data_IF_635732936439
#
_entry.id   IF_635732936439
#
_cell.length_a   1.000
_cell.length_b   1.000
_cell.length_c   1.000
_cell.angle_alpha   90.00
_cell.angle_beta   90.00
_cell.angle_gamma   90.00
#
_symmetry.space_group_name_H-M   'P 1'
#
loop_
_entity.id
_entity.type
_entity.pdbx_description
1 polymer ?
#
# COMPACT_ATOMS: atom_id res chain seq x y z
N UNK A 1 -30.03 6.64 -22.45
CA UNK A 1 -28.29 6.83 -21.97
C UNK A 1 -27.38 5.41 -21.07
N UNK A 2 -26.62 5.05 -21.68
CA UNK A 2 -26.06 3.64 -21.40
C UNK A 2 -25.23 3.58 -20.13
N UNK A 3 -26.12 2.95 -19.11
CA UNK A 3 -24.96 2.80 -17.66
C UNK A 3 -23.86 1.40 -17.95
N UNK A 4 -23.03 2.31 -18.54
CA UNK A 4 -21.49 1.56 -18.76
C UNK A 4 -21.18 1.16 -17.09
N UNK A 5 -21.48 0.11 -16.74
CA UNK A 5 -21.03 -0.81 -15.95
C UNK A 5 -20.27 -1.82 -15.73
N UNK A 6 -18.95 -1.08 -15.61
CA UNK A 6 -18.04 -2.56 -15.68
C UNK A 6 -16.42 -1.82 -15.56
N UNK A 7 -15.66 -1.80 -14.86
CA UNK A 7 -15.03 -3.15 -13.96
C UNK A 7 -14.20 -2.31 -13.21
N UNK A 8 -14.38 -2.31 -11.77
CA UNK A 8 -13.75 -1.76 -10.69
C UNK A 8 -13.01 -2.72 -10.44
N UNK A 9 -11.61 -3.03 -11.04
CA UNK A 9 -10.09 -3.76 -10.76
C UNK A 9 -9.43 -2.73 -10.35
N UNK A 10 -9.16 -1.77 -9.41
CA UNK A 10 -8.42 -1.03 -9.03
C UNK A 10 -7.01 -1.55 -8.82
N UNK A 11 -7.30 -2.91 -8.02
CA UNK A 11 -5.63 -3.32 -8.22
C UNK A 11 -5.27 -5.10 -8.43
N UNK A 12 -4.62 -5.34 -8.75
CA UNK A 12 -4.27 -6.66 -8.92
C UNK A 12 -3.55 -7.73 -7.87
N UNK A 13 -3.33 -8.81 -7.68
CA UNK A 13 -2.71 -9.30 -6.86
C UNK A 13 -1.45 -10.21 -8.21
N UNK A 14 -0.33 -9.27 -7.48
CA UNK A 14 1.08 -10.05 -8.65
C UNK A 14 2.52 -9.50 -7.95
N UNK A 15 3.20 -10.09 -8.20
CA UNK A 15 4.54 -10.01 -7.65
C UNK A 15 5.09 -8.02 -7.98
N UNK A 16 5.56 -7.49 -6.63
CA UNK A 16 6.11 -6.13 -6.99
C UNK A 16 7.78 -6.39 -6.84
N UNK A 17 7.84 -5.50 -7.98
CA UNK A 17 9.66 -5.37 -7.96
C UNK A 17 10.07 -4.41 -6.69
N UNK A 18 10.47 -4.51 -5.64
CA UNK A 18 11.33 -3.87 -4.49
C UNK A 18 12.17 -3.45 -4.88
N UNK A 19 12.67 -3.07 -6.24
CA UNK A 19 13.84 -2.16 -6.13
C UNK A 19 13.01 -0.81 -6.65
N UNK A 20 11.76 -0.72 -7.24
CA UNK A 20 11.14 0.13 -7.38
C UNK A 20 10.34 1.13 -6.66
N UNK A 21 9.95 2.15 -6.75
CA UNK A 21 8.94 2.75 -6.02
C UNK A 21 7.85 1.76 -5.31
N UNK A 22 7.74 1.27 -4.60
CA UNK A 22 6.29 0.67 -3.45
C UNK A 22 6.29 1.29 -2.04
N UNK A 23 5.20 0.43 -1.92
CA UNK A 23 4.73 0.97 -0.22
C UNK A 23 4.69 -0.99 -0.06
N UNK A 24 5.14 -1.19 1.35
CA UNK A 24 4.98 -2.32 2.54
C UNK A 24 3.42 -1.82 3.16
N UNK A 25 2.79 -3.02 3.36
CA UNK A 25 1.84 -2.53 4.04
C UNK A 25 2.02 -3.99 5.49
N UNK A 26 2.76 -3.44 6.69
CA UNK A 26 2.06 -4.46 7.67
C UNK A 26 0.98 -4.51 8.48
N UNK A 27 0.74 -5.48 9.49
CA UNK A 27 -0.03 -5.61 10.50
C UNK A 27 -0.34 -5.05 11.73
N UNK A 28 -0.80 -4.41 12.59
CA UNK A 28 -0.46 -4.77 14.30
C UNK A 28 0.84 -4.13 14.46
N UNK A 29 1.25 -4.29 15.42
CA UNK A 29 3.35 -3.77 15.81
C UNK A 29 4.31 -5.01 15.14
N UNK A 30 3.40 -5.63 14.10
CA UNK A 30 4.63 -6.73 13.38
C UNK A 30 5.22 -5.39 12.46
N UNK A 31 6.86 -5.56 12.34
CA UNK A 31 7.53 -4.96 11.94
C UNK A 31 7.71 -5.53 10.16
N UNK A 32 7.24 -6.94 10.41
CA UNK A 32 7.09 -7.59 8.81
C UNK A 32 5.76 -6.96 8.41
N UNK A 33 6.45 -6.79 6.66
CA UNK A 33 5.09 -6.38 5.88
C UNK A 33 4.42 -7.82 5.83
N UNK A 34 3.23 -7.93 5.77
CA UNK A 34 2.05 -8.71 5.14
C UNK A 34 2.02 -8.27 3.57
N UNK A 35 1.86 -7.19 3.09
CA UNK A 35 1.49 -7.08 1.89
C UNK A 35 2.65 -6.13 0.77
N UNK A 36 2.62 -6.31 -0.13
CA UNK A 36 3.72 -4.75 -0.80
C UNK A 36 2.50 -4.40 -1.79
N UNK A 37 2.92 -2.88 -1.98
CA UNK A 37 1.77 -2.29 -3.00
C UNK A 37 2.56 -1.26 -4.63
N UNK A 38 2.31 -1.73 -5.30
CA UNK A 38 3.03 -0.21 -6.88
C UNK A 38 2.07 -0.24 -7.79
N UNK A 39 2.52 0.61 -8.29
CA UNK A 39 1.77 1.25 -9.70
C UNK A 39 1.59 0.16 -10.61
N UNK A 40 0.68 0.32 -11.37
CA UNK A 40 0.42 -0.48 -12.44
C UNK A 40 0.24 0.15 -13.52
N UNK A 41 1.11 -0.74 -14.18
CA UNK A 41 1.80 -0.45 -15.86
C UNK A 41 0.42 0.08 -16.75
N UNK A 42 -0.82 -0.44 -16.39
CA UNK A 42 -2.19 -0.06 -17.21
C UNK A 42 -3.13 0.29 -16.19
N UNK A 43 -2.92 1.40 -15.78
CA UNK A 43 -3.86 2.18 -14.53
C UNK A 43 -3.95 0.63 -13.45
N UNK A 44 -4.18 1.68 -12.07
CA UNK A 44 -4.20 0.82 -10.97
C UNK A 44 -3.05 0.56 -10.18
N UNK A 45 -3.31 -0.57 -9.00
CA UNK A 45 -2.20 -1.12 -8.10
C UNK A 45 -1.81 -2.61 -8.47
N UNK A 46 -0.51 -2.94 -8.20
CA UNK A 46 -0.48 -4.18 -8.32
C UNK A 46 0.12 -4.30 -6.38
N UNK A 47 -0.81 -5.74 -6.16
CA UNK A 47 -0.64 -5.90 -5.02
C UNK A 47 0.67 -7.15 -4.69
N UNK A 48 0.94 -7.28 -3.78
CA UNK A 48 1.35 -8.91 -3.47
C UNK A 48 1.35 -8.84 -1.95
N UNK A 49 0.55 -10.26 -1.51
CA UNK A 49 0.71 -10.52 -0.78
C UNK A 49 1.64 -11.73 -0.17
N UNK A 50 2.17 -11.44 1.05
CA UNK A 50 3.58 -12.06 1.63
C UNK A 50 3.14 -13.01 2.48
N UNK A 51 2.20 -13.07 2.86
CA UNK A 51 1.21 -14.09 3.99
C UNK A 51 0.34 -14.80 2.40
N UNK A 52 0.73 -16.42 2.90
CA UNK A 52 -0.36 -17.13 2.56
C UNK A 52 -1.60 -17.49 3.55
N UNK A 53 -3.01 -17.45 2.53
CA UNK A 53 -4.26 -18.11 3.28
C UNK A 53 -3.83 -19.77 3.90
N UNK A 54 -4.14 -20.17 4.96
CA UNK A 54 -3.74 -21.71 5.22
C UNK A 54 -5.45 -21.92 5.87
N UNK A 55 -6.04 -22.89 5.50
CA UNK A 55 -6.90 -23.57 6.32
C UNK A 55 -7.14 -23.50 7.56
N UNK A 56 -6.24 -23.71 8.41
CA UNK A 56 -6.22 -24.33 9.75
C UNK A 56 -5.53 -22.95 10.30
N UNK A 57 -5.29 -21.80 9.51
CA UNK A 57 -4.79 -20.51 10.28
C UNK A 57 -6.06 -19.32 10.46
N UNK A 58 -6.93 -19.37 11.26
CA UNK A 58 -7.86 -18.59 11.47
C UNK A 58 -7.49 -17.21 11.68
N UNK A 59 -6.21 -16.62 12.33
CA UNK A 59 -5.44 -15.96 12.50
C UNK A 59 -4.98 -14.87 11.34
N UNK A 60 -3.90 -15.62 10.64
CA UNK A 60 -3.45 -15.09 9.13
C UNK A 60 -4.30 -15.06 8.25
N UNK A 61 -5.52 -15.62 7.96
CA UNK A 61 -6.79 -15.08 7.16
C UNK A 61 -7.38 -13.95 7.97
N UNK A 62 -7.53 -13.73 8.67
CA UNK A 62 -8.27 -12.34 9.22
C UNK A 62 -7.26 -11.42 8.85
N UNK A 63 -6.01 -11.32 9.68
CA UNK A 63 -5.03 -10.70 9.01
C UNK A 63 -5.36 -10.09 7.36
N UNK A 64 -5.14 -11.46 6.89
CA UNK A 64 -5.39 -10.88 5.32
C UNK A 64 -6.73 -10.48 4.74
N UNK A 65 -7.84 -10.50 5.81
CA UNK A 65 -8.55 -9.79 5.32
C UNK A 65 -8.70 -8.83 5.68
N UNK A 66 -8.65 -8.19 6.53
CA UNK A 66 -8.45 -6.92 7.19
C UNK A 66 -7.73 -6.06 6.44
N UNK A 67 -6.53 -6.20 5.77
CA UNK A 67 -5.47 -5.90 4.77
C UNK A 67 -6.36 -5.75 3.43
N UNK A 68 -6.90 -6.80 3.04
CA UNK A 68 -8.06 -6.67 2.04
C UNK A 68 -8.86 -5.36 1.73
N UNK A 69 -9.05 -5.48 2.75
CA UNK A 69 -10.42 -4.54 3.01
C UNK A 69 -10.03 -3.34 3.09
N UNK A 70 -8.85 -2.78 3.50
CA UNK A 70 -8.14 -1.39 3.69
C UNK A 70 -7.81 -0.90 2.23
N UNK A 71 -6.86 -1.78 1.59
CA UNK A 71 -6.51 -1.60 0.35
C UNK A 71 -7.57 -1.94 -1.01
N UNK A 72 -8.71 -2.56 -0.52
CA UNK A 72 -9.65 -1.98 -1.55
C UNK A 72 -10.18 -0.58 -1.28
N UNK A 73 -10.91 -0.31 -0.04
CA UNK A 73 -11.24 1.04 0.58
C UNK A 73 -10.26 2.14 0.01
N UNK A 74 -8.95 2.14 0.33
CA UNK A 74 -8.08 2.99 0.02
C UNK A 74 -8.00 3.45 -1.78
N UNK A 75 -7.41 2.33 -2.32
CA UNK A 75 -6.83 2.05 -3.38
C UNK A 75 -8.20 2.03 -4.58
N UNK A 76 -9.41 1.42 -4.31
CA UNK A 76 -10.70 1.78 -5.15
C UNK A 76 -11.94 3.26 -5.02
N UNK A 77 -11.71 3.10 -3.32
CA UNK A 77 -13.12 3.51 -3.41
C UNK A 77 -12.32 5.00 -2.42
N UNK A 78 -11.36 5.73 -2.33
CA UNK A 78 -11.10 7.33 -1.29
C UNK A 78 -10.57 7.44 -2.85
N UNK A 79 -9.34 7.03 -3.54
CA UNK A 79 -8.58 7.57 -4.85
C UNK A 79 -8.90 7.21 -6.06
N UNK A 80 -9.21 6.13 -6.45
CA UNK A 80 -9.15 6.26 -7.81
C UNK A 80 -7.81 5.38 -8.45
N UNK A 81 -8.18 4.73 -9.41
CA UNK A 81 -6.84 3.68 -9.88
C UNK A 81 -5.31 4.27 -10.75
N UNK A 82 -5.60 6.04 -10.73
CA UNK A 82 -4.46 6.65 -10.96
C UNK A 82 -3.79 7.58 -9.95
N UNK A 83 -3.83 6.80 -8.60
CA UNK A 83 -3.54 8.24 -7.42
C UNK A 83 -2.87 7.93 -6.78
N UNK A 84 -1.23 7.40 -7.30
CA UNK A 84 -0.27 6.93 -6.79
C UNK A 84 0.36 8.01 -5.95
N UNK A 85 0.17 9.22 -6.38
CA UNK A 85 0.76 10.67 -4.75
C UNK A 85 -0.32 10.32 -3.81
N UNK A 86 -1.26 10.00 -4.02
CA UNK A 86 -2.03 10.03 -2.57
C UNK A 86 -1.36 9.04 -2.01
N UNK A 87 -1.22 7.75 -2.62
CA UNK A 87 -1.11 6.28 -1.74
C UNK A 87 0.78 6.51 -0.79
N UNK A 88 1.49 7.57 -1.48
CA UNK A 88 2.71 8.35 -1.16
C UNK A 88 2.15 9.03 0.57
N UNK A 89 1.31 9.49 -0.05
CA UNK A 89 0.38 10.60 1.32
C UNK A 89 0.04 9.97 2.40
N UNK A 90 -0.60 8.99 2.05
CA UNK A 90 -1.32 8.31 2.64
C UNK A 90 -0.61 7.70 3.96
N UNK A 91 0.69 7.28 3.60
CA UNK A 91 1.67 6.90 4.64
C UNK A 91 2.19 7.52 5.98
N UNK A 92 1.89 9.09 5.69
CA UNK A 92 2.31 10.27 6.79
C UNK A 92 1.15 10.61 7.44
N UNK A 93 0.00 9.57 6.73
CA UNK A 93 -1.36 10.91 8.15
C UNK A 93 -1.63 10.07 9.27
N UNK A 94 -2.03 11.04 9.64
CA UNK A 94 -2.31 10.27 11.34
C UNK A 94 -3.60 8.86 10.99
N UNK A 95 -3.91 9.07 10.00
CA UNK A 95 -5.03 7.84 9.25
C UNK A 95 -4.41 6.52 9.66
N UNK A 96 -3.01 6.52 8.65
CA UNK A 96 -1.97 5.28 9.38
C UNK A 96 -1.43 5.42 10.49
N UNK A 97 -1.56 5.90 10.97
CA UNK A 97 -0.35 5.96 12.13
C UNK A 97 -1.52 5.07 13.51
N UNK A 98 -3.31 5.61 13.31
CA UNK A 98 -4.31 5.06 14.06
C UNK A 98 -4.82 3.48 13.75
N UNK A 99 -4.59 3.19 12.08
CA UNK A 99 -5.04 2.18 11.74
C UNK A 99 -3.82 0.91 12.80
N UNK A 100 -4.88 -0.18 12.61
CA UNK A 100 -3.55 -1.66 12.56
C UNK A 100 -3.13 -1.48 11.26
N UNK A 101 -3.17 -1.28 9.91
CA UNK A 101 -3.17 -1.67 8.75
C UNK A 101 -1.84 -0.24 8.03
N UNK A 102 -0.97 -0.68 8.42
CA UNK A 102 0.62 0.30 8.60
C UNK A 102 0.88 0.43 6.96
N UNK A 103 0.89 1.76 6.41
CA UNK A 103 1.65 1.66 5.22
C UNK A 103 2.74 2.70 5.33
N UNK A 104 3.89 2.04 4.46
CA UNK A 104 5.12 2.48 4.26
C UNK A 104 6.02 2.59 2.98
N UNK A 105 6.04 4.07 2.64
CA UNK A 105 6.72 4.39 1.28
C UNK A 105 7.83 4.18 0.96
N UNK A 106 8.52 3.37 0.14
CA UNK A 106 9.63 3.10 -0.50
C UNK A 106 10.21 3.79 -1.42
N UNK A 107 11.00 4.82 -1.73
CA UNK A 107 11.12 5.52 -2.90
C UNK A 107 12.38 4.47 -3.60
N UNK A 108 12.21 4.27 -5.17
CA UNK A 108 13.17 3.81 -5.87
C UNK A 108 14.71 4.08 -5.31
N UNK A 109 15.90 3.75 -6.04
CA UNK A 109 17.32 3.84 -5.25
C UNK A 109 17.34 5.00 -6.12
N UNK A 110 16.89 5.03 -7.30
CA UNK A 110 17.68 6.13 -8.16
C UNK A 110 17.21 7.65 -8.01
N UNK A 111 15.54 7.43 -7.39
CA UNK A 111 14.68 8.84 -6.87
C UNK A 111 14.94 9.61 -5.50
N UNK A 112 15.73 8.52 -4.53
CA UNK A 112 16.58 9.33 -3.25
C UNK A 112 17.61 10.48 -4.04
N UNK A 113 17.11 11.69 -4.18
CA UNK A 113 17.72 13.31 -3.81
C UNK A 113 18.07 12.87 -2.30
N UNK A 114 19.20 13.89 -2.13
CA UNK A 114 19.61 13.61 -0.80
C UNK A 114 18.56 13.98 0.09
N UNK A 115 17.67 13.82 1.27
CA UNK A 115 16.99 14.79 2.13
C UNK A 115 18.20 15.47 2.83
N UNK A 116 18.28 16.78 2.46
CA UNK A 116 19.02 17.95 3.22
C UNK A 116 18.98 17.63 4.53
N UNK A 117 19.62 16.93 5.29
CA UNK A 117 19.77 16.99 6.84
C UNK A 117 19.53 18.76 7.32
N UNK A 118 18.15 18.96 7.91
CA UNK A 118 17.81 20.19 8.53
C UNK A 118 18.72 20.22 9.95
N UNK A 119 19.68 20.90 10.09
CA UNK A 119 20.94 21.09 10.75
C UNK A 119 20.08 21.54 11.69
N UNK A 120 20.04 21.26 12.88
CA UNK A 120 19.25 21.86 13.83
C UNK A 120 20.66 23.13 14.10
N UNK A 121 20.62 24.14 14.12
CA UNK A 121 21.07 25.37 14.92
C UNK A 121 20.49 24.88 16.97
N UNK A 122 21.88 24.57 17.23
CA UNK A 122 21.67 24.66 18.90
C UNK A 122 22.44 26.43 18.64
N UNK A 123 21.43 27.20 19.42
CA UNK A 123 21.53 28.38 20.19
C UNK A 123 21.52 28.28 21.48
#
# INVERSE_FOLDING_TARGET
>A
MRITKKERVAWVEGPVNRAADHVSVSYGEADKAVALVAPHARKGFRVQFLLRARHTDARVNRILDEVRRELTFYLLDVVGPDSWPFVQYHCDTPANRRSRVHWRWHPHAAATRPRKKSRALSA
#
